data_IF_102641264678
#
_entry.id   IF_102641264678
#
_cell.length_a   1.000
_cell.length_b   1.000
_cell.length_c   1.000
_cell.angle_alpha   90.00
_cell.angle_beta   90.00
_cell.angle_gamma   90.00
#
_symmetry.space_group_name_H-M   'P 1'
#
loop_
_entity.id
_entity.type
_entity.pdbx_description
1 polymer ?
#
# COMPACT_ATOMS: atom_id res chain seq x y z
N UNK A 1 -16.57 -0.96 -20.40
CA UNK A 1 -14.55 -0.61 -20.59
C UNK A 1 -14.17 -1.83 -19.95
N UNK A 2 -13.16 -2.41 -21.06
CA UNK A 2 -12.10 -3.13 -20.96
C UNK A 2 -11.37 -3.10 -19.73
N UNK A 3 -10.69 -3.85 -18.71
CA UNK A 3 -10.30 -3.99 -18.08
C UNK A 3 -8.66 -3.32 -18.10
N UNK A 4 -8.14 -2.04 -16.65
CA UNK A 4 -6.99 -2.01 -17.20
C UNK A 4 -5.92 -2.21 -16.53
N UNK A 5 -5.46 -3.48 -17.60
CA UNK A 5 -4.55 -4.68 -16.89
C UNK A 5 -3.46 -4.01 -16.20
N UNK A 6 -2.90 -3.15 -16.87
CA UNK A 6 -1.34 -2.17 -16.14
C UNK A 6 -1.76 -1.92 -14.48
N UNK A 7 -3.01 -1.96 -14.13
CA UNK A 7 -2.97 -1.81 -12.63
C UNK A 7 -2.91 -2.82 -12.04
N UNK A 8 -3.21 -3.69 -12.53
CA UNK A 8 -3.13 -5.54 -11.58
C UNK A 8 -1.53 -5.48 -11.70
N UNK A 9 -0.76 -5.03 -12.66
CA UNK A 9 0.40 -5.09 -12.79
C UNK A 9 0.75 -4.47 -11.41
N UNK A 10 0.62 -2.68 -11.39
CA UNK A 10 0.90 -2.14 -10.42
C UNK A 10 0.60 -2.39 -8.92
N UNK A 11 -0.66 -2.88 -8.75
CA UNK A 11 -0.46 -3.75 -7.42
C UNK A 11 -0.21 -4.77 -7.16
N UNK A 12 0.39 -5.60 -8.53
CA UNK A 12 1.23 -6.97 -7.63
C UNK A 12 2.86 -6.77 -7.29
N UNK A 13 3.37 -5.47 -8.25
CA UNK A 13 4.36 -5.11 -7.94
C UNK A 13 4.35 -4.43 -6.62
N UNK A 14 3.55 -3.66 -6.40
CA UNK A 14 3.52 -2.67 -5.01
C UNK A 14 3.67 -4.14 -3.88
N UNK A 15 2.74 -5.37 -4.09
CA UNK A 15 2.71 -6.57 -3.45
C UNK A 15 4.38 -7.01 -2.91
N UNK A 16 4.75 -7.57 -3.87
CA UNK A 16 6.02 -7.68 -4.78
C UNK A 16 7.39 -6.84 -3.82
N UNK A 17 7.43 -5.52 -4.11
CA UNK A 17 8.24 -4.75 -3.49
C UNK A 17 8.36 -4.61 -1.56
N UNK A 18 6.93 -4.74 -1.40
CA UNK A 18 6.44 -5.10 0.53
C UNK A 18 7.21 -6.18 0.85
N UNK A 19 6.54 -7.66 -0.26
CA UNK A 19 7.67 -8.66 0.57
C UNK A 19 8.94 -8.38 0.33
N UNK A 20 9.51 -7.90 -0.19
CA UNK A 20 10.97 -7.46 -0.25
C UNK A 20 11.67 -6.95 0.92
N UNK A 21 10.64 -5.91 1.44
CA UNK A 21 11.26 -4.59 2.55
C UNK A 21 10.83 -5.69 3.76
N UNK A 22 10.24 -6.83 3.70
CA UNK A 22 9.95 -7.43 4.81
C UNK A 22 11.43 -8.68 4.55
N UNK A 23 11.54 -8.69 3.76
CA UNK A 23 12.41 -9.76 3.57
C UNK A 23 14.13 -9.37 4.19
N UNK A 24 14.29 -7.82 3.80
CA UNK A 24 15.55 -7.09 3.80
C UNK A 24 15.85 -7.04 5.58
N UNK A 25 14.32 -6.32 6.16
CA UNK A 25 14.53 -6.14 7.63
C UNK A 25 15.04 -7.69 8.04
N UNK A 26 14.77 -8.84 7.41
CA UNK A 26 14.89 -9.72 8.04
C UNK A 26 16.56 -10.47 8.17
N UNK A 27 17.00 -9.85 6.82
CA UNK A 27 18.57 -10.25 6.90
C UNK A 27 19.50 -9.47 7.68
N UNK A 28 18.80 -8.19 8.31
CA UNK A 28 19.53 -7.35 8.88
C UNK A 28 20.28 -7.79 9.96
N UNK A 29 19.08 -8.78 11.16
CA UNK A 29 19.13 -8.96 12.43
C UNK A 29 20.36 -10.71 12.23
N UNK A 30 20.73 -10.74 11.04
CA UNK A 30 21.35 -12.10 10.81
C UNK A 30 23.04 -11.41 10.35
N UNK A 31 23.09 -10.19 10.11
CA UNK A 31 24.30 -9.72 9.55
C UNK A 31 25.36 -10.44 8.10
N UNK A 32 24.36 -10.62 7.13
CA UNK A 32 24.37 -11.37 6.29
C UNK A 32 24.18 -10.18 5.06
N UNK A 33 24.44 -9.27 5.05
CA UNK A 33 24.94 -7.72 4.55
C UNK A 33 25.20 -6.56 4.57
N UNK A 34 26.36 -5.96 4.42
CA UNK A 34 26.43 -4.80 4.86
C UNK A 34 25.77 -3.35 5.13
N UNK A 35 26.10 -2.91 6.30
CA UNK A 35 25.25 -2.07 6.91
C UNK A 35 24.99 -1.00 5.57
N UNK A 36 25.97 -0.58 4.60
CA UNK A 36 25.97 0.50 3.76
C UNK A 36 24.81 0.06 3.06
N UNK A 37 24.64 -1.27 1.97
CA UNK A 37 23.72 -2.11 1.11
C UNK A 37 22.94 -2.32 1.74
N UNK A 38 22.51 -2.63 3.37
CA UNK A 38 21.27 -2.93 3.59
C UNK A 38 20.51 -1.52 3.51
N UNK A 39 21.02 -0.27 4.28
CA UNK A 39 20.63 1.06 4.16
C UNK A 39 19.76 1.28 2.84
N UNK A 40 20.88 1.57 1.75
CA UNK A 40 19.99 1.69 0.35
C UNK A 40 18.67 1.06 0.11
N UNK A 41 18.52 -0.56 0.46
CA UNK A 41 17.58 -1.30 0.12
C UNK A 41 16.60 -1.23 1.30
N UNK A 42 16.76 -0.66 2.56
CA UNK A 42 15.77 -0.33 3.60
C UNK A 42 14.88 1.33 2.72
N UNK A 43 15.97 2.19 2.16
CA UNK A 43 15.37 3.16 1.93
C UNK A 43 14.52 3.06 0.58
N UNK A 44 15.06 2.11 -0.57
CA UNK A 44 14.57 1.96 -1.51
C UNK A 44 12.99 1.15 -1.51
N UNK A 45 13.23 0.12 -0.76
CA UNK A 45 11.88 -0.61 -0.67
C UNK A 45 10.94 -0.12 0.08
N UNK A 46 11.22 1.09 0.74
CA UNK A 46 10.11 1.81 1.65
C UNK A 46 9.04 2.71 0.37
N UNK A 47 9.36 2.63 -0.85
CA UNK A 47 8.31 2.81 -1.81
C UNK A 47 7.28 2.20 -1.79
N UNK A 48 7.06 0.75 -1.23
CA UNK A 48 5.86 -0.21 -1.52
C UNK A 48 4.50 0.14 -0.95
N UNK A 49 4.40 1.09 0.28
CA UNK A 49 3.57 1.46 0.86
C UNK A 49 2.53 2.67 0.24
N UNK A 50 3.66 3.68 0.01
CA UNK A 50 3.66 4.93 -0.66
C UNK A 50 2.89 5.05 -2.28
N UNK A 51 3.37 3.47 -2.83
CA UNK A 51 3.21 3.32 -4.12
C UNK A 51 1.84 2.36 -4.03
N UNK A 52 1.67 1.49 -2.99
CA UNK A 52 0.30 1.10 -2.94
C UNK A 52 -1.35 1.80 -2.27
N UNK A 53 -0.54 2.54 -1.66
CA UNK A 53 -1.93 3.73 -1.30
C UNK A 53 -2.18 4.39 -2.64
N UNK A 54 -1.08 4.92 -3.45
CA UNK A 54 -1.24 6.24 -4.90
C UNK A 54 -2.03 5.12 -5.65
N UNK A 55 -1.96 3.89 -5.96
CA UNK A 55 -2.11 2.87 -6.82
C UNK A 55 -3.37 2.51 -6.45
N UNK A 56 -4.26 2.47 -4.74
CA UNK A 56 -5.41 2.44 -4.59
C UNK A 56 -5.98 3.32 -4.78
N UNK A 57 -5.97 4.63 -4.41
CA UNK A 57 -6.77 5.88 -5.19
C UNK A 57 -7.19 5.68 -6.41
N UNK A 58 -5.99 5.55 -7.20
CA UNK A 58 -6.18 5.44 -8.62
C UNK A 58 -7.29 4.87 -8.81
N UNK A 59 -7.30 3.63 -8.96
CA UNK A 59 -7.83 2.31 -8.75
C UNK A 59 -9.27 2.48 -8.93
N UNK A 60 -9.52 3.03 -7.72
CA UNK A 60 -11.03 3.82 -6.87
C UNK A 60 -11.85 4.63 -7.96
N UNK A 61 -10.62 5.44 -8.37
CA UNK A 61 -11.79 6.32 -8.60
C UNK A 61 -12.14 6.01 -10.36
N UNK A 62 -11.53 5.21 -10.92
CA UNK A 62 -11.33 4.57 -12.26
C UNK A 62 -12.72 3.46 -12.08
N UNK A 63 -12.65 2.72 -10.88
CA UNK A 63 -13.79 1.85 -10.60
C UNK A 63 -14.56 2.10 -10.03
N UNK A 64 -14.93 3.51 -9.60
CA UNK A 64 -16.24 3.73 -8.88
C UNK A 64 -16.59 5.43 -9.58
N UNK A 65 -15.85 5.94 -10.60
CA UNK A 65 -15.98 7.41 -10.41
C UNK A 65 -17.15 7.48 -11.35
N UNK A 66 -17.57 6.88 -12.19
CA UNK A 66 -18.73 6.69 -13.11
C UNK A 66 -20.26 6.23 -11.66
N UNK A 67 -19.92 5.52 -11.01
CA UNK A 67 -20.95 5.56 -10.14
C UNK A 67 -21.55 6.08 -9.07
N UNK A 68 -20.74 7.38 -9.09
CA UNK A 68 -20.85 8.80 -7.93
C UNK A 68 -21.44 10.03 -8.38
N UNK A 69 -22.63 9.72 -8.89
CA UNK A 69 -23.62 11.12 -9.91
C UNK A 69 -24.06 12.00 -8.80
N UNK A 70 -24.13 11.81 -7.38
CA UNK A 70 -24.36 12.71 -6.50
C UNK A 70 -24.54 11.90 -4.98
N UNK A 71 -24.74 13.12 -4.29
CA UNK A 71 -25.27 12.74 -2.58
C UNK A 71 -26.17 11.19 -2.37
N UNK A 72 -27.25 11.14 -3.90
CA UNK A 72 -28.09 10.14 -3.92
C UNK A 72 -28.18 8.78 -4.57
N UNK A 73 -26.62 8.76 -5.10
CA UNK A 73 -25.72 8.06 -5.40
C UNK A 73 -24.99 7.04 -4.20
N UNK A 74 -24.78 7.59 -3.28
CA UNK A 74 -23.90 7.10 -2.24
C UNK A 74 -24.53 5.56 -1.27
N UNK A 75 -25.99 5.64 -1.00
CA UNK A 75 -26.63 4.74 -0.34
C UNK A 75 -26.16 3.04 -1.22
N UNK A 76 -26.93 3.33 -2.41
CA UNK A 76 -26.36 1.96 -3.51
C UNK A 76 -25.01 1.81 -3.49
N UNK A 77 -24.13 2.88 -3.43
CA UNK A 77 -22.48 2.47 -3.46
C UNK A 77 -22.11 1.51 -2.27
N UNK A 78 -22.28 2.71 -1.01
CA UNK A 78 -21.99 1.99 -0.20
C UNK A 78 -22.40 0.36 0.27
N UNK A 79 -23.48 0.06 0.09
CA UNK A 79 -24.21 -0.95 -0.23
C UNK A 79 -23.11 -2.13 -0.92
N UNK A 80 -22.37 -1.94 -1.95
CA UNK A 80 -21.48 -2.70 -2.51
C UNK A 80 -19.99 -2.59 -2.18
N UNK A 81 -19.91 -1.39 -1.18
CA UNK A 81 -18.17 -1.52 -0.57
C UNK A 81 -18.23 -2.16 0.52
N UNK A 82 -19.52 -2.16 1.49
CA UNK A 82 -19.15 -3.25 2.73
C UNK A 82 -18.63 -4.36 2.74
N UNK A 83 -19.08 -5.19 1.71
CA UNK A 83 -18.21 -6.30 1.57
C UNK A 83 -17.13 -6.10 1.51
N UNK A 84 -16.51 -4.84 0.69
CA UNK A 84 -15.35 -5.01 0.93
C UNK A 84 -14.33 -4.79 2.09
N UNK A 85 -15.01 -3.76 2.46
CA UNK A 85 -14.86 -3.18 4.01
C UNK A 85 -14.93 -4.49 4.56
N UNK A 86 -15.86 -5.08 4.49
CA UNK A 86 -15.49 -6.57 5.83
C UNK A 86 -14.86 -7.43 5.15
N UNK A 87 -14.46 -7.44 4.04
CA UNK A 87 -13.16 -8.32 3.50
C UNK A 87 -11.67 -7.93 3.67
N UNK A 88 -11.72 -6.43 4.19
CA UNK A 88 -10.28 -6.13 4.05
C UNK A 88 -10.38 -5.93 6.22
N UNK A 89 -11.37 -5.76 6.59
CA UNK A 89 -11.49 -6.24 8.29
C UNK A 89 -10.96 -7.79 8.52
N UNK A 90 -11.96 -8.90 8.06
CA UNK A 90 -10.97 -9.93 8.48
C UNK A 90 -9.85 -9.94 8.24
N UNK A 91 -9.02 -9.12 6.67
CA UNK A 91 -7.53 -10.08 6.41
C UNK A 91 -7.04 -8.79 7.55
N UNK A 92 -7.41 -7.70 8.15
CA UNK A 92 -6.60 -7.59 9.19
C UNK A 92 -6.66 -8.05 10.67
N UNK A 93 -7.67 -8.70 10.85
CA UNK A 93 -7.92 -9.52 11.67
C UNK A 93 -6.90 -10.76 12.05
N UNK A 94 -7.05 -11.42 10.52
CA UNK A 94 -6.13 -12.50 10.18
C UNK A 94 -4.70 -12.41 10.31
N UNK A 95 -4.24 -11.55 10.42
CA UNK A 95 -2.88 -10.71 10.32
C UNK A 95 -2.70 -10.62 11.59
N UNK A 96 -3.16 -10.08 12.06
CA UNK A 96 -2.86 -9.70 13.96
C UNK A 96 -2.92 -10.97 14.67
N UNK A 97 -4.05 -11.69 14.46
CA UNK A 97 -3.67 -13.06 14.90
C UNK A 97 -2.34 -13.69 14.43
N UNK A 98 -1.84 -13.76 13.01
CA UNK A 98 -0.53 -13.75 12.89
C UNK A 98 0.39 -13.92 13.45
N UNK A 99 0.19 -12.72 13.72
CA UNK A 99 1.39 -11.90 14.29
C UNK A 99 1.63 -11.93 15.95
N UNK A 100 0.27 -12.43 16.86
CA UNK A 100 0.03 -12.73 17.76
C UNK A 100 0.47 -13.91 18.43
N UNK A 101 0.60 -15.23 17.36
CA UNK A 101 1.14 -16.55 17.70
C UNK A 101 2.61 -16.13 17.55
N UNK A 102 3.07 -15.33 16.73
CA UNK A 102 4.78 -15.10 16.54
C UNK A 102 5.41 -13.92 17.74
N UNK A 103 4.60 -12.90 18.07
CA UNK A 103 4.98 -12.11 19.06
C UNK A 103 4.07 -12.38 20.46
N UNK A 104 4.53 -13.20 21.17
CA UNK A 104 3.64 -13.74 22.88
C UNK A 104 3.37 -12.36 23.33
N UNK A 105 3.93 -10.95 23.26
CA UNK A 105 3.70 -9.85 23.78
C UNK A 105 2.47 -9.48 23.11
N UNK A 106 2.19 -9.09 22.00
CA UNK A 106 1.13 -9.04 21.35
C UNK A 106 -0.62 -9.76 21.95
N UNK A 107 -0.02 -11.13 22.08
CA UNK A 107 -1.15 -11.93 22.51
C UNK A 107 -1.97 -11.77 23.60
N UNK A 108 -0.92 -10.94 24.44
CA UNK A 108 -1.74 -10.60 25.92
C UNK A 108 -2.93 -9.77 25.83
N UNK A 109 -2.33 -8.88 24.50
CA UNK A 109 -3.18 -7.40 24.20
C UNK A 109 -3.94 -7.60 22.80
N UNK A 110 -4.35 -9.00 22.51
CA UNK A 110 -4.92 -9.43 21.66
C UNK A 110 -6.25 -8.86 21.18
N UNK A 111 -7.11 -8.91 22.36
CA UNK A 111 -8.13 -8.22 22.57
C UNK A 111 -8.68 -6.92 22.37
N UNK A 112 -7.37 -6.17 22.52
CA UNK A 112 -7.56 -4.25 23.17
C UNK A 112 -6.92 -4.14 21.59
N UNK A 113 -5.96 -4.63 20.58
CA UNK A 113 -5.88 -4.86 19.42
C UNK A 113 -6.92 -5.14 18.43
N UNK A 114 -8.05 -6.24 18.86
CA UNK A 114 -8.59 -6.08 17.78
C UNK A 114 -9.99 -5.08 18.03
N UNK A 115 -10.73 -4.73 19.11
CA UNK A 115 -11.19 -3.64 19.57
C UNK A 115 -10.91 -2.46 19.12
N UNK A 116 -9.27 -2.19 18.89
CA UNK A 116 -8.92 -0.87 17.76
C UNK A 116 -8.45 -0.02 19.28
N UNK A 117 -8.54 -0.45 20.30
CA UNK A 117 -7.97 0.22 21.55
C UNK A 117 -6.49 0.02 21.89
N UNK A 118 -6.01 -0.68 20.88
CA UNK A 118 -4.32 -0.53 20.95
C UNK A 118 -3.89 -0.73 19.48
N UNK A 119 -2.85 -0.39 18.74
CA UNK A 119 -2.43 -0.12 17.66
C UNK A 119 -1.45 -1.63 17.55
N UNK A 120 -2.48 -2.11 16.18
CA UNK A 120 -1.84 -3.57 15.57
C UNK A 120 -0.75 -3.37 14.76
N UNK A 121 0.93 -3.73 15.11
CA UNK A 121 2.00 -4.05 14.62
C UNK A 121 1.77 -4.75 13.11
N UNK A 122 1.91 -4.15 12.53
CA UNK A 122 1.38 -5.01 11.00
C UNK A 122 -0.10 -4.78 10.30
N UNK A 123 -0.60 -4.82 11.44
CA UNK A 123 -2.51 -4.19 10.65
C UNK A 123 -2.73 -2.39 10.40
N UNK A 124 -1.95 -1.65 10.36
CA UNK A 124 -1.76 -0.58 10.26
C UNK A 124 -2.00 -0.12 8.91
N UNK A 125 -1.47 -0.84 7.54
CA UNK A 125 -1.93 -0.08 6.38
C UNK A 125 -3.49 -1.21 6.26
N UNK A 126 -4.07 -1.55 6.48
CA UNK A 126 -5.20 -2.41 6.38
C UNK A 126 -6.01 -1.40 7.13
N UNK A 127 -5.75 -1.17 8.52
CA UNK A 127 -6.78 0.07 8.91
C UNK A 127 -6.63 0.98 7.82
N UNK A 128 -5.71 1.83 7.52
CA UNK A 128 -5.53 2.64 6.59
C UNK A 128 -6.90 2.50 5.54
N UNK A 129 -6.47 1.55 4.97
CA UNK A 129 -7.93 0.98 3.83
C UNK A 129 -9.21 0.80 4.23
N UNK A 130 -9.32 0.49 5.28
CA UNK A 130 -10.60 0.58 6.15
C UNK A 130 -11.06 2.21 6.08
N UNK A 131 -10.66 2.38 6.78
CA UNK A 131 -10.90 4.37 6.37
C UNK A 131 -10.81 4.47 4.70
N UNK A 132 -9.79 4.41 4.38
CA UNK A 132 -9.93 5.27 2.52
C UNK A 132 -11.02 4.63 2.17
N UNK A 133 -11.36 2.98 2.04
CA UNK A 133 -12.41 2.76 1.57
C UNK A 133 -13.93 3.49 1.67
N UNK A 134 -13.97 3.62 3.28
CA UNK A 134 -15.04 4.67 3.11
C UNK A 134 -15.26 5.95 3.19
N UNK A 135 -13.93 6.68 3.38
CA UNK A 135 -13.93 8.05 2.51
C UNK A 135 -14.18 8.11 0.63
N UNK A 136 -13.63 7.11 0.26
CA UNK A 136 -13.55 7.27 -1.57
C UNK A 136 -14.43 7.78 -1.93
N UNK A 137 -15.85 7.27 -1.54
CA UNK A 137 -17.01 7.62 -2.46
C UNK A 137 -17.20 9.24 -2.59
N UNK A 138 -16.72 10.03 -1.07
CA UNK A 138 -17.09 11.37 -0.85
C UNK A 138 -15.86 12.18 -1.37
N UNK A 139 -14.54 11.70 -1.14
CA UNK A 139 -13.46 12.25 -1.72
C UNK A 139 -13.48 12.03 -3.51
N UNK A 140 -14.30 11.31 -4.65
CA UNK A 140 -14.78 10.73 -5.70
C UNK A 140 -15.97 11.98 -6.23
N UNK A 141 -16.45 12.10 -5.36
CA UNK A 141 -17.47 13.09 -5.53
C UNK A 141 -17.05 14.89 -5.59
N UNK A 142 -16.29 15.17 -4.05
CA UNK A 142 -15.38 16.23 -4.41
C UNK A 142 -14.75 16.32 -5.39
N UNK A 143 -13.55 15.44 -5.93
CA UNK A 143 -12.70 15.57 -6.90
C UNK A 143 -13.53 15.78 -8.45
N UNK A 144 -14.72 15.64 -8.88
CA UNK A 144 -15.65 15.29 -9.35
C UNK A 144 -15.90 17.11 -9.88
N UNK A 145 -16.31 17.39 -8.86
CA UNK A 145 -16.88 19.03 -8.57
C UNK A 145 -15.28 20.40 -8.58
N UNK A 146 -14.29 19.69 -8.40
CA UNK A 146 -13.12 20.76 -8.27
C UNK A 146 -12.58 20.51 -9.59
N UNK A 147 -11.86 21.55 -10.21
CA UNK A 147 -10.54 21.57 -10.62
C UNK A 147 -9.20 21.19 -10.28
N UNK A 148 -8.69 20.70 -11.56
CA UNK A 148 -7.18 20.35 -11.12
C UNK A 148 -6.66 21.11 -10.19
N UNK A 149 -6.78 22.57 -10.20
CA UNK A 149 -5.51 23.67 -9.15
C UNK A 149 -5.90 23.30 -7.85
N UNK A 150 -7.50 23.58 -7.63
CA UNK A 150 -8.13 23.18 -6.47
C UNK A 150 -7.91 22.35 -5.91
N UNK A 151 -7.91 20.95 -6.48
CA UNK A 151 -8.08 19.52 -5.81
C UNK A 151 -6.00 19.61 -5.64
N UNK A 152 -5.10 20.26 -6.16
CA UNK A 152 -3.66 19.93 -5.59
C UNK A 152 -3.92 20.92 -4.31
N UNK A 153 -4.11 22.13 -4.09
CA UNK A 153 -4.56 23.53 -3.17
C UNK A 153 -4.94 22.68 -1.56
N UNK A 154 -5.72 21.83 -2.26
CA UNK A 154 -6.84 21.23 -1.00
C UNK A 154 -6.03 20.12 -0.21
N UNK A 155 -5.52 19.07 -1.38
CA UNK A 155 -4.97 17.98 -1.14
C UNK A 155 -3.39 18.59 -0.61
N UNK A 156 -2.89 19.38 -0.86
CA UNK A 156 -1.27 19.85 -0.66
C UNK A 156 -1.60 20.77 1.36
N UNK A 157 -2.70 21.38 1.31
CA UNK A 157 -3.08 22.23 2.67
C UNK A 157 -3.87 21.06 3.61
N UNK A 158 -4.66 20.04 3.04
CA UNK A 158 -4.51 18.63 3.80
C UNK A 158 -3.92 18.04 4.78
N UNK A 159 -2.62 17.87 3.80
CA UNK A 159 -1.22 16.97 4.02
C UNK A 159 -0.07 17.61 5.00
N UNK A 160 -0.02 19.16 4.87
CA UNK A 160 0.51 20.16 5.65
C UNK A 160 -0.30 20.21 6.98
N UNK A 161 -1.20 20.30 6.90
CA UNK A 161 -2.02 20.57 8.07
C UNK A 161 -2.10 19.62 9.15
N UNK A 162 -2.29 18.38 8.39
CA UNK A 162 -2.17 17.18 9.42
C UNK A 162 -0.74 17.00 9.87
N UNK A 163 -0.08 17.38 9.11
CA UNK A 163 1.23 17.14 9.51
C UNK A 163 1.91 17.75 10.57
N UNK A 164 1.31 18.69 10.26
CA UNK A 164 1.74 20.44 11.40
C UNK A 164 1.15 19.65 12.87
N UNK A 165 -0.59 19.42 12.65
CA UNK A 165 -1.28 18.85 14.13
C UNK A 165 -0.16 17.62 14.40
N UNK A 166 0.00 16.51 13.77
CA UNK A 166 0.95 15.40 13.99
C UNK A 166 2.12 15.58 14.74
N UNK A 167 3.07 16.80 14.36
CA UNK A 167 4.17 17.28 15.43
C UNK A 167 3.54 17.99 16.76
N UNK A 168 2.32 19.14 16.28
CA UNK A 168 2.51 19.75 17.84
C UNK A 168 1.28 18.86 18.75
N UNK A 169 0.91 17.86 18.46
CA UNK A 169 0.30 17.12 19.51
C UNK A 169 0.81 15.40 19.70
N UNK A 170 1.47 14.96 18.33
CA UNK A 170 1.92 13.21 18.68
C UNK A 170 2.65 13.18 19.52
N UNK A 171 3.01 13.86 20.13
CA UNK A 171 4.42 13.95 21.28
C UNK A 171 3.17 13.55 22.51
N UNK A 172 2.33 14.53 22.82
CA UNK A 172 1.60 14.87 23.83
C UNK A 172 0.34 13.95 24.12
N UNK A 173 -0.52 13.20 22.76
CA UNK A 173 -1.97 12.32 23.38
C UNK A 173 -1.32 10.91 22.79
N UNK A 174 -2.00 10.29 24.22
CA UNK A 174 -1.56 8.69 24.74
C UNK A 174 -3.55 8.68 23.44
N UNK A 175 -4.01 9.30 22.94
CA UNK A 175 -5.26 8.33 22.53
C UNK A 175 -5.10 7.78 21.24
N UNK A 176 -5.51 6.57 20.69
CA UNK A 176 -5.48 6.13 20.31
C UNK A 176 -5.70 6.49 18.60
N UNK A 177 -6.88 6.90 18.78
CA UNK A 177 -7.83 7.36 17.36
C UNK A 177 -6.85 8.70 16.77
N UNK A 178 -5.88 9.86 17.60
CA UNK A 178 -5.86 10.84 17.20
C UNK A 178 -4.10 10.42 16.31
N UNK A 179 -3.59 8.94 17.09
CA UNK A 179 -2.22 8.65 16.67
C UNK A 179 -2.82 7.98 15.23
N UNK A 180 -3.54 7.17 15.00
CA UNK A 180 -4.07 6.63 14.01
C UNK A 180 -4.58 7.47 12.86
N UNK A 181 -5.07 8.96 13.37
CA UNK A 181 -5.25 10.08 12.28
C UNK A 181 -3.98 10.77 11.91
N UNK A 182 -3.19 11.08 12.71
CA UNK A 182 -2.60 12.36 12.58
C UNK A 182 -1.21 11.64 12.69
N UNK A 183 -0.29 10.59 13.67
CA UNK A 183 1.00 10.63 14.16
C UNK A 183 1.83 8.82 13.82
N UNK A 184 0.54 8.27 13.88
CA UNK A 184 1.31 6.70 13.80
C UNK A 184 2.20 6.90 12.14
N UNK A 185 2.41 5.06 12.55
CA UNK A 185 3.22 4.85 11.14
C UNK A 185 2.87 4.55 9.82
N UNK A 186 1.81 4.81 9.84
CA UNK A 186 1.06 5.16 8.47
C UNK A 186 -0.38 6.48 8.70
N UNK A 187 -0.23 7.55 9.74
CA UNK A 187 -0.67 8.22 9.48
C UNK A 187 -2.34 8.25 8.29
N UNK A 188 -3.64 8.33 8.92
CA UNK A 188 -4.41 8.65 8.04
C UNK A 188 -4.45 9.90 7.04
N UNK A 189 -4.69 10.76 7.83
CA UNK A 189 -4.89 12.25 6.94
C UNK A 189 -3.34 12.38 5.90
N UNK A 190 -2.51 12.19 6.66
CA UNK A 190 -1.00 12.07 5.36
C UNK A 190 -0.87 11.35 4.87
N UNK A 191 -1.07 10.28 4.71
CA UNK A 191 -1.12 8.99 3.86
C UNK A 191 -2.49 9.30 2.81
N UNK A 192 -3.75 9.78 3.24
CA UNK A 192 -4.51 9.74 2.67
C UNK A 192 -4.43 10.72 1.62
N UNK A 193 -3.75 12.10 1.41
CA UNK A 193 -3.41 12.62 0.15
C UNK A 193 -2.76 12.24 -0.39
N UNK A 194 -1.66 10.83 -0.43
CA UNK A 194 -1.24 10.40 -1.45
C UNK A 194 -2.45 9.40 -2.71
N UNK A 195 -3.43 8.93 -1.53
CA UNK A 195 -4.72 8.74 -2.30
C UNK A 195 -5.35 9.51 -3.35
N UNK A 196 -5.83 10.51 -3.17
CA UNK A 196 -5.99 11.67 -3.27
C UNK A 196 -5.23 12.04 -4.55
N UNK A 197 -3.78 12.02 -4.71
CA UNK A 197 -2.67 12.64 -5.93
C UNK A 197 -2.95 11.02 -6.61
N UNK A 198 -3.28 9.99 -6.28
CA UNK A 198 -3.82 8.60 -7.33
C UNK A 198 -4.88 9.23 -7.68
N UNK A 199 -6.03 9.37 -7.52
CA UNK A 199 -7.24 9.68 -7.85
C UNK A 199 -7.30 10.98 -8.86
N UNK A 200 -6.78 11.91 -8.22
CA UNK A 200 -5.83 13.07 -9.26
C UNK A 200 -5.51 12.78 -10.99
N UNK A 201 -4.75 12.37 -10.69
CA UNK A 201 -3.73 11.39 -11.86
C UNK A 201 -5.20 10.55 -12.48
N UNK A 202 -5.62 9.45 -11.67
CA UNK A 202 -6.91 8.59 -12.38
C UNK A 202 -7.94 9.70 -13.74
N UNK A 203 -8.17 11.05 -12.81
CA UNK A 203 -9.37 11.56 -13.86
C UNK A 203 -8.30 12.48 -14.80
N UNK A 204 -6.89 12.83 -14.96
CA UNK A 204 -6.63 13.27 -15.49
C UNK A 204 -6.06 12.27 -17.08
N UNK A 205 -5.97 11.07 -16.73
CA UNK A 205 -5.85 9.91 -17.36
C UNK A 205 -7.05 9.86 -18.27
N UNK A 206 -8.39 10.16 -17.80
CA UNK A 206 -9.31 9.88 -18.93
C UNK A 206 -9.51 10.97 -19.61
N UNK A 207 -9.17 12.33 -19.09
CA UNK A 207 -9.47 13.53 -19.95
C UNK A 207 -8.16 14.54 -20.59
N UNK A 208 -7.42 13.75 -20.25
CA UNK A 208 -5.59 14.14 -21.01
C UNK A 208 -5.90 12.82 -22.21
N UNK A 209 -4.88 13.65 -23.06
CA UNK A 209 -4.11 12.30 -23.78
C UNK A 209 -2.81 11.68 -22.61
N UNK A 210 -2.91 10.18 -23.41
CA UNK A 210 -1.82 9.51 -22.43
C UNK A 210 -0.25 9.90 -22.87
N UNK A 211 -0.02 10.48 -23.70
CA UNK A 211 0.87 11.21 -23.57
C UNK A 211 1.33 12.61 -22.86
N UNK A 212 0.77 13.34 -22.56
CA UNK A 212 -0.03 14.55 -21.93
C UNK A 212 0.46 13.81 -20.48
N UNK A 213 -0.18 12.68 -20.03
CA UNK A 213 -0.44 12.69 -18.49
C UNK A 213 1.15 11.93 -18.07
N UNK A 214 2.00 11.24 -19.02
CA UNK A 214 3.24 11.00 -18.72
C UNK A 214 4.36 12.23 -18.77
N UNK A 215 4.12 13.39 -19.49
CA UNK A 215 4.78 14.42 -19.20
C UNK A 215 4.13 15.27 -18.16
N UNK A 216 3.44 15.44 -18.10
CA UNK A 216 2.92 16.20 -16.96
C UNK A 216 3.43 15.62 -15.47
N UNK A 217 2.91 14.63 -15.14
CA UNK A 217 3.54 13.61 -13.91
C UNK A 217 4.55 13.16 -14.03
N UNK A 218 5.27 12.95 -15.38
CA UNK A 218 7.18 12.27 -15.00
C UNK A 218 8.00 13.88 -15.05
N UNK A 219 7.48 14.91 -15.52
CA UNK A 219 8.18 16.34 -15.05
C UNK A 219 8.30 16.34 -13.63
N UNK A 220 6.66 16.04 -12.52
CA UNK A 220 6.04 16.47 -11.60
C UNK A 220 6.91 15.31 -10.71
N UNK A 221 7.44 14.23 -10.92
CA UNK A 221 8.25 13.16 -10.35
C UNK A 221 9.54 13.29 -10.08
N UNK A 222 10.00 13.76 -11.47
CA UNK A 222 11.70 14.19 -11.34
C UNK A 222 11.63 15.14 -10.19
N UNK A 223 10.76 16.38 -10.54
CA UNK A 223 11.05 17.69 -9.63
C UNK A 223 10.73 17.24 -8.09
N UNK A 224 10.02 16.32 -7.57
CA UNK A 224 10.02 15.57 -6.45
C UNK A 224 10.93 15.05 -5.78
N UNK A 225 11.40 14.15 -6.67
CA UNK A 225 12.46 13.40 -5.91
C UNK A 225 13.87 14.03 -6.08
N UNK A 226 14.03 14.76 -7.36
CA UNK A 226 15.53 15.48 -7.35
C UNK A 226 15.52 17.04 -6.16
N UNK A 227 14.06 17.44 -5.84
CA UNK A 227 13.76 18.41 -5.09
C UNK A 227 14.26 17.51 -3.74
N UNK A 228 13.56 17.25 -3.05
CA UNK A 228 13.24 15.86 -2.01
C UNK A 228 14.78 15.12 -1.86
N UNK A 229 15.39 15.13 -2.93
CA UNK A 229 17.35 14.52 -2.27
C UNK A 229 18.10 15.52 -1.96
N UNK A 230 17.91 16.66 -2.99
CA UNK A 230 18.70 17.72 -2.08
C UNK A 230 18.21 18.77 -1.32
N UNK A 231 17.05 18.59 -0.93
CA UNK A 231 16.50 19.43 0.35
C UNK A 231 16.94 18.06 2.00
N UNK A 232 17.03 16.74 1.60
CA UNK A 232 17.62 15.80 2.64
C UNK A 232 18.87 16.07 2.89
N UNK A 233 19.84 16.72 1.62
CA UNK A 233 21.26 16.49 1.90
C UNK A 233 21.77 17.75 2.63
N UNK A 234 20.24 19.14 2.36
CA UNK A 234 20.64 20.53 3.32
C UNK A 234 20.26 20.33 4.66
N UNK A 235 19.19 19.09 4.58
CA UNK A 235 19.05 19.34 6.55
C UNK A 235 19.84 18.54 7.25
N UNK A 236 20.17 17.47 6.46
CA UNK A 236 20.57 16.63 7.65
C UNK A 236 21.93 15.54 6.77
N UNK A 237 22.94 15.59 7.67
CA UNK A 237 24.45 14.78 7.42
C UNK A 237 24.37 13.40 7.11
N UNK A 238 23.11 12.39 7.53
CA UNK A 238 23.17 10.93 7.23
C UNK A 238 22.00 11.10 6.76
N UNK A 239 21.28 11.42 5.58
CA UNK A 239 19.85 11.17 5.06
C UNK A 239 19.32 9.75 4.76
N UNK A 240 19.79 9.10 3.91
CA UNK A 240 20.03 7.46 3.80
C UNK A 240 19.97 6.79 5.20
N UNK A 241 20.60 7.24 6.15
CA UNK A 241 20.56 6.01 7.06
C UNK A 241 19.07 6.46 7.72
N UNK A 242 18.87 7.73 8.10
CA UNK A 242 17.78 8.22 8.56
C UNK A 242 16.00 7.93 7.73
N UNK A 243 16.14 7.86 6.30
CA UNK A 243 15.02 7.05 5.55
C UNK A 243 15.15 5.51 5.69
N UNK A 244 16.40 4.83 5.71
CA UNK A 244 16.26 3.53 6.33
C UNK A 244 15.83 2.77 7.67
N UNK A 245 15.81 3.82 8.57
CA UNK A 245 15.22 3.56 9.90
C UNK A 245 14.22 4.32 9.79
N UNK A 246 13.35 5.07 9.27
CA UNK A 246 11.84 5.42 9.32
C UNK A 246 12.01 6.86 9.94
N UNK A 247 13.06 7.12 10.40
CA UNK A 247 12.94 8.36 11.25
C UNK A 247 12.33 9.73 10.55
N UNK A 248 11.72 9.90 9.40
CA UNK A 248 11.06 10.76 8.40
C UNK A 248 9.56 10.36 8.44
N UNK A 249 9.50 8.90 8.90
CA UNK A 249 7.76 8.45 8.49
C UNK A 249 6.96 9.04 9.81
N UNK A 250 7.34 9.01 10.83
CA UNK A 250 6.01 9.44 11.89
C UNK A 250 6.21 10.66 12.46
N UNK A 251 5.40 11.51 12.29
CA UNK A 251 4.84 11.92 11.44
C UNK A 251 5.72 11.83 9.87
N UNK A 252 4.98 11.54 9.04
CA UNK A 252 5.71 11.67 7.38
C UNK A 252 5.97 12.97 6.87
N UNK A 253 7.23 13.37 7.61
CA UNK A 253 7.53 14.79 6.75
C UNK A 253 7.99 14.70 5.58
N UNK A 254 7.97 16.13 4.91
CA UNK A 254 7.59 16.24 3.63
C UNK A 254 8.28 16.06 2.51
N UNK A 255 9.55 15.93 2.78
CA UNK A 255 10.74 15.95 1.47
C UNK A 255 10.50 14.06 1.97
N UNK A 256 10.22 13.47 2.68
CA UNK A 256 9.88 11.82 2.80
C UNK A 256 8.30 12.09 1.75
N UNK A 257 7.53 12.46 2.15
CA UNK A 257 6.12 12.48 1.44
C UNK A 257 6.33 12.97 -0.06
N UNK A 258 7.44 13.77 -0.72
CA UNK A 258 7.61 14.32 -2.07
C UNK A 258 8.41 13.23 -3.00
N UNK A 259 9.62 12.52 -1.85
CA UNK A 259 10.48 11.58 -2.54
C UNK A 259 9.65 10.58 -2.50
N UNK A 260 8.95 10.12 -1.83
CA UNK A 260 8.35 8.62 -2.12
C UNK A 260 6.48 8.92 -2.84
N UNK A 261 6.05 10.03 -3.12
CA UNK A 261 5.39 10.48 -4.35
C UNK A 261 5.81 10.49 -5.46
N UNK A 262 6.35 10.73 -5.55
CA UNK A 262 7.98 10.99 -7.33
C UNK A 262 8.26 9.61 -7.56
N UNK A 263 8.66 8.71 -6.38
CA UNK A 263 9.31 7.62 -6.86
C UNK A 263 7.59 6.66 -7.58
N UNK A 264 6.88 6.98 -6.66
CA UNK A 264 5.72 6.53 -7.09
C UNK A 264 5.22 6.61 -8.17
N UNK A 265 4.61 8.00 -8.57
CA UNK A 265 4.38 8.09 -9.37
C UNK A 265 5.42 7.69 -10.89
N UNK A 266 6.66 7.99 -10.42
CA UNK A 266 7.60 6.82 -11.68
C UNK A 266 7.10 5.89 -12.15
N UNK A 267 7.36 4.85 -10.86
CA UNK A 267 6.41 3.43 -11.50
C UNK A 267 5.29 3.59 -11.69
N UNK A 268 4.42 3.92 -11.33
CA UNK A 268 3.08 4.38 -11.90
C UNK A 268 2.95 4.27 -13.69
N UNK A 269 4.08 6.03 -13.79
CA UNK A 269 4.22 5.67 -15.35
C UNK A 269 5.15 4.74 -16.20
N UNK A 270 6.37 4.28 -15.72
CA UNK A 270 7.03 3.49 -16.25
C UNK A 270 6.34 1.26 -16.22
N UNK A 271 5.34 1.53 -15.54
CA UNK A 271 4.23 0.23 -15.27
C UNK A 271 3.45 0.30 -16.39
N UNK A 272 2.93 1.78 -16.51
CA UNK A 272 2.12 1.93 -17.55
C UNK A 272 2.75 1.80 -19.24
N UNK A 273 3.79 2.37 -18.98
CA UNK A 273 4.74 1.98 -20.65
C UNK A 273 4.95 0.46 -20.98
N UNK A 274 5.83 0.18 -19.87
CA UNK A 274 5.89 -1.48 -20.04
C UNK A 274 4.95 -2.24 -20.49
N UNK A 275 3.88 -1.87 -19.75
CA UNK A 275 2.76 -2.66 -20.27
C UNK A 275 1.73 -2.67 -21.91
N UNK A 276 3.00 -1.77 -22.64
CA UNK A 276 2.64 -2.15 -24.18
C UNK A 276 2.97 -2.72 -25.05
N UNK A 277 4.59 -3.28 -24.06
CA UNK A 277 5.36 -4.45 -24.39
C UNK A 277 5.33 -5.61 -24.71
N UNK A 278 5.35 -6.42 -25.61
CA UNK A 278 4.98 -8.22 -26.04
C UNK A 278 6.24 -8.75 -25.43
N UNK A 279 5.94 -9.80 -25.62
CA UNK A 279 7.00 -10.89 -25.19
C UNK A 279 7.07 -11.77 -24.32
N UNK A 280 8.71 -11.77 -23.71
CA UNK A 280 8.90 -12.02 -22.38
C UNK A 280 8.32 -10.67 -21.61
N UNK A 281 8.45 -9.69 -21.70
CA UNK A 281 8.11 -8.76 -20.98
C UNK A 281 6.57 -9.41 -20.17
N UNK A 282 5.75 -9.49 -21.26
CA UNK A 282 4.27 -9.49 -21.10
C UNK A 282 4.27 -11.00 -20.16
N UNK A 283 4.90 -12.08 -20.48
CA UNK A 283 5.17 -12.99 -19.39
C UNK A 283 5.39 -13.36 -17.96
N UNK A 284 6.16 -11.84 -17.57
CA UNK A 284 6.47 -11.72 -16.49
C UNK A 284 5.73 -10.43 -16.04
N UNK A 285 5.02 -9.92 -16.19
CA UNK A 285 3.93 -8.94 -16.33
C UNK A 285 2.48 -10.22 -15.83
N UNK A 286 2.46 -10.84 -16.67
CA UNK A 286 1.24 -11.94 -16.27
C UNK A 286 0.90 -12.29 -15.01
N UNK A 287 2.53 -12.83 -14.54
CA UNK A 287 2.93 -13.53 -13.22
C UNK A 287 2.67 -12.02 -12.23
N UNK A 288 3.04 -11.24 -12.44
CA UNK A 288 2.81 -9.71 -11.52
C UNK A 288 1.21 -9.34 -11.18
N UNK A 289 0.53 -9.42 -12.79
CA UNK A 289 -1.09 -9.25 -12.88
C UNK A 289 -1.77 -10.46 -12.38
N UNK A 290 -1.27 -11.36 -11.99
CA UNK A 290 -1.63 -12.84 -11.15
C UNK A 290 -1.85 -12.12 -9.43
N UNK A 291 -0.64 -11.65 -9.07
CA UNK A 291 -0.41 -11.11 -7.78
C UNK A 291 -1.37 -9.99 -7.58
N UNK A 292 -1.36 -9.11 -8.36
CA UNK A 292 -1.94 -7.69 -8.36
C UNK A 292 -3.81 -8.35 -8.14
N UNK A 293 -4.35 -8.96 -9.34
CA UNK A 293 -5.94 -9.48 -9.05
C UNK A 293 -6.35 -9.73 -8.16
N UNK A 294 -5.33 -9.96 -7.06
CA UNK A 294 -5.34 -11.46 -5.66
C UNK A 294 -4.48 -10.26 -4.41
N UNK A 295 -4.73 -9.04 -5.05
CA UNK A 295 -3.85 -8.14 -3.80
C UNK A 295 -3.99 -7.85 -2.29
N UNK A 296 -5.27 -8.18 -1.99
CA UNK A 296 -5.42 -8.50 -0.66
C UNK A 296 -5.48 -10.07 -0.07
N UNK A 297 -5.42 -11.49 -0.73
CA UNK A 297 -5.01 -12.42 -0.46
C UNK A 297 -3.40 -12.37 -0.53
N UNK A 298 -2.94 -11.78 -1.47
CA UNK A 298 -1.33 -11.69 -1.27
C UNK A 298 -0.73 -11.07 -0.31
N UNK A 299 -1.60 -10.21 0.03
CA UNK A 299 -1.16 -9.07 1.20
C UNK A 299 -1.22 -10.21 2.97
N UNK A 300 -2.06 -10.97 2.70
CA UNK A 300 -2.47 -11.91 3.97
C UNK A 300 -1.47 -12.93 3.70
N UNK A 301 -1.36 -13.91 3.06
CA UNK A 301 -0.64 -14.73 2.14
C UNK A 301 0.71 -14.59 2.76
N UNK A 302 1.53 -13.25 2.43
CA UNK A 302 3.07 -13.04 2.88
C UNK A 302 3.04 -12.65 4.24
N UNK A 303 2.14 -12.68 4.90
CA UNK A 303 2.31 -12.33 6.92
C UNK A 303 2.29 -13.92 7.11
N UNK A 304 1.23 -14.66 6.55
CA UNK A 304 1.54 -16.20 6.81
C UNK A 304 2.46 -16.74 6.67
N UNK A 305 2.95 -16.40 5.57
CA UNK A 305 4.48 -17.42 5.09
C UNK A 305 5.51 -16.59 5.47
N UNK A 306 5.93 -15.54 5.87
CA UNK A 306 7.34 -14.92 6.42
C UNK A 306 6.75 -14.93 7.85
N UNK A 307 5.83 -14.66 8.57
CA UNK A 307 5.99 -14.68 9.87
C UNK A 307 5.48 -15.86 10.56
N UNK A 308 4.82 -17.31 10.27
CA UNK A 308 4.35 -18.24 10.65
C UNK A 308 5.41 -19.39 10.53
N UNK A 309 6.29 -19.06 9.20
CA UNK A 309 7.39 -20.37 8.94
C UNK A 309 8.06 -19.53 9.23
N UNK A 310 9.22 -19.86 10.49
CA UNK A 310 10.00 -18.89 10.92
C UNK A 310 11.61 -19.21 9.96
N UNK A 311 11.61 -18.15 8.83
CA UNK A 311 12.98 -18.50 8.55
C UNK A 311 13.95 -18.36 9.09
N UNK A 312 14.24 -18.51 10.06
CA UNK A 312 15.17 -18.86 11.38
C UNK A 312 15.32 -20.46 11.97
N UNK A 313 14.10 -20.83 12.16
CA UNK A 313 14.18 -22.53 11.90
C UNK A 313 14.48 -23.18 10.80
N UNK A 314 13.63 -22.93 9.31
CA UNK A 314 14.48 -22.95 7.97
C UNK A 314 16.62 -23.18 7.74
N UNK A 315 16.90 -21.45 8.26
CA UNK A 315 18.41 -21.53 7.72
C UNK A 315 18.77 -20.81 9.17
N UNK A 316 19.10 -21.76 9.92
CA UNK A 316 20.18 -21.48 11.42
C UNK A 316 21.45 -21.12 11.12
N UNK A 317 21.71 -20.93 9.30
CA UNK A 317 22.96 -20.81 9.45
C UNK A 317 23.19 -19.55 8.73
N UNK A 318 24.36 -19.18 9.53
CA UNK A 318 24.91 -17.57 8.09
C UNK A 318 25.07 -17.76 7.37
N UNK A 319 24.69 -18.94 6.25
CA UNK A 319 25.14 -19.20 5.07
C UNK A 319 24.28 -18.18 4.40
N UNK A 320 24.55 -17.25 3.27
CA UNK A 320 24.00 -16.04 2.17
C UNK A 320 23.19 -17.41 1.51
N UNK A 321 24.17 -17.75 0.57
CA UNK A 321 23.29 -18.99 -0.23
C UNK A 321 21.48 -19.71 0.22
N UNK A 322 22.00 -20.32 1.59
CA UNK A 322 20.89 -20.99 2.55
C UNK A 322 19.78 -19.75 2.26
N UNK A 323 19.74 -18.53 2.84
CA UNK A 323 19.18 -17.99 2.94
C UNK A 323 18.57 -17.23 1.93
N UNK A 324 19.42 -17.02 0.69
CA UNK A 324 18.67 -16.65 -0.76
C UNK A 324 17.84 -17.89 -1.45
N UNK A 325 18.15 -19.04 -1.12
CA UNK A 325 17.31 -20.47 -1.62
C UNK A 325 16.17 -20.58 -1.18
N UNK A 326 16.04 -19.76 0.37
CA UNK A 326 15.02 -20.09 1.26
C UNK A 326 14.10 -19.18 0.97
N UNK A 327 14.66 -17.93 0.63
CA UNK A 327 13.77 -17.25 0.10
C UNK A 327 12.58 -17.13 -1.06
N UNK A 328 13.66 -17.76 -2.24
CA UNK A 328 13.27 -18.07 -3.89
C UNK A 328 12.62 -19.20 -3.84
N UNK A 329 12.76 -20.12 -2.45
CA UNK A 329 11.71 -21.06 -2.06
C UNK A 329 10.20 -20.78 -1.73
N UNK A 330 9.82 -19.84 -0.91
CA UNK A 330 9.29 -18.98 -0.40
C UNK A 330 8.43 -18.40 -1.26
N UNK A 331 9.00 -17.88 -2.61
CA UNK A 331 8.33 -16.46 -3.38
C UNK A 331 7.59 -17.60 -4.21
N UNK A 332 8.12 -18.88 -4.84
CA UNK A 332 7.94 -19.97 -5.49
C UNK A 332 6.13 -20.11 -4.91
N UNK A 333 6.42 -20.62 -3.74
CA UNK A 333 5.49 -20.86 -2.96
C UNK A 333 4.35 -20.08 -3.02
N UNK A 334 4.37 -19.06 -2.25
CA UNK A 334 3.68 -18.34 -2.43
C UNK A 334 3.22 -17.58 -3.57
N UNK A 335 3.93 -17.43 -4.89
CA UNK A 335 3.17 -17.71 -6.07
C UNK A 335 2.00 -19.12 -6.47
N UNK A 336 2.17 -20.13 -6.13
CA UNK A 336 2.13 -21.36 -6.52
C UNK A 336 0.46 -21.13 -5.81
N UNK A 337 0.64 -20.40 -4.57
CA UNK A 337 -0.63 -20.51 -3.64
C UNK A 337 -1.49 -19.42 -4.08
N UNK A 338 -1.27 -18.26 -5.13
CA UNK A 338 -2.21 -17.16 -5.59
C UNK A 338 -2.53 -17.45 -7.31
N UNK A 339 -1.68 -18.60 -7.50
CA UNK A 339 -2.55 -19.47 -8.97
C UNK A 339 -3.38 -20.12 -8.65
N UNK A 340 -3.36 -20.86 -7.36
CA UNK A 340 -4.37 -22.24 -7.43
C UNK A 340 -5.40 -21.55 -7.04
N UNK A 341 -5.46 -19.99 -6.01
CA UNK A 341 -6.45 -19.10 -5.47
C UNK A 341 -7.34 -18.55 -6.82
N UNK A 342 -6.14 -17.91 -8.08
CA UNK A 342 -6.69 -17.35 -9.09
C UNK A 342 -7.90 -18.25 -10.05
N UNK A 343 -7.20 -19.27 -10.27
CA UNK A 343 -7.61 -20.65 -11.16
C UNK A 343 -9.25 -21.18 -9.69
N UNK A 344 -9.51 -21.20 -8.69
CA UNK A 344 -10.43 -21.77 -8.18
C UNK A 344 -11.51 -20.53 -8.23
N UNK A 345 -11.03 -19.03 -8.07
CA UNK A 345 -11.83 -18.10 -8.22
C UNK A 345 -12.66 -17.78 -9.85
N UNK A 346 -12.05 -18.26 -10.58
CA UNK A 346 -12.28 -18.57 -11.84
C UNK A 346 -13.28 -19.58 -12.30
N UNK A 347 -13.15 -21.02 -11.63
CA UNK A 347 -13.51 -21.91 -11.76
C UNK A 347 -14.86 -21.66 -10.67
N UNK A 348 -15.47 -20.56 -10.49
CA UNK A 348 -16.41 -20.30 -9.38
C UNK A 348 -16.42 -21.18 -7.96
N UNK A 349 -15.26 -21.53 -7.51
CA UNK A 349 -15.03 -22.12 -6.75
C UNK A 349 -13.82 -21.24 -6.01
N UNK A 350 -14.95 -20.17 -5.00
CA UNK A 350 -14.06 -19.56 -4.38
C UNK A 350 -14.73 -20.29 -2.71
N UNK A 351 -13.30 -20.54 -2.36
CA UNK A 351 -12.76 -20.68 -1.04
C UNK A 351 -13.89 -19.31 0.18
N UNK A 352 -13.47 -18.28 -0.01
CA UNK A 352 -14.14 -17.56 0.54
C UNK A 352 -15.58 -17.07 0.43
N UNK A 353 -16.41 -17.57 -0.23
CA UNK A 353 -17.78 -17.20 -0.07
C UNK A 353 -18.22 -17.58 1.06
N UNK A 354 -18.18 -17.15 2.36
CA UNK A 354 -19.00 -16.91 3.60
C UNK A 354 -20.36 -16.97 3.07
N UNK A 355 -20.84 -18.19 2.13
CA UNK A 355 -22.48 -18.25 2.08
C UNK A 355 -23.17 -18.47 3.09
N UNK A 356 -22.27 -18.32 4.29
CA UNK A 356 -23.36 -18.97 5.42
C UNK A 356 -23.44 -17.12 6.33
N UNK A 357 -23.31 -16.46 5.83
CA UNK A 357 -23.13 -15.39 6.90
C UNK A 357 -23.95 -13.91 6.32
N UNK A 358 -24.96 -14.56 5.01
CA UNK A 358 -25.49 -13.07 4.39
C UNK A 358 -26.56 -14.37 3.11
N UNK A 359 -27.54 -14.82 3.69
CA UNK A 359 -28.63 -15.43 3.59
C UNK A 359 -29.57 -13.84 2.75
N UNK A 360 -29.21 -12.51 2.75
CA UNK A 360 -30.34 -11.68 2.89
C UNK A 360 -29.64 -10.84 1.63
N UNK A 361 -29.34 -11.66 0.49
CA UNK A 361 -29.20 -10.42 -0.54
C UNK A 361 -29.34 -10.26 -2.27
N UNK A 362 -30.40 -11.81 -2.02
CA UNK A 362 -30.57 -12.11 -3.26
C UNK A 362 -32.36 -11.93 -2.64
N UNK A 363 -33.15 -11.06 -3.07
CA UNK A 363 -34.24 -10.76 -3.37
C UNK A 363 -34.63 -9.31 -4.26
#
# INVERSE_FOLDING_TARGET
MSRITWLDTGRGLAIILLIFAHYIGALESRGIISEEVLNWLKAFFRIATPYFILIFGFTFFIAYSRKVDGLSSMPSLYQKLKVRIFKIFIAREMIVLILAFRFPEMMDQLFTIMIYQQFAKGGEILTFYLMAVALAPLAILWMKRVNTSTALVSIFSLYIGSYAIGLSFGAADNSNLFRVLFYNVYPFFPFFALALIGMLIAKDFRSLSNLTVVKVYGSLSAFLIIGSIIGFNLIDDQPLIKLALAKYKAPPHPLYMSLYLGLSIAVTMLVAVLSQFKGWIAKIKSVVDTIGRNSLASYVLHYALYFSVPLAALAPSHNKLVEVFTFILLMILFYLLIVIRDEQKRNGHSIWQFKFLMPIANR
#
